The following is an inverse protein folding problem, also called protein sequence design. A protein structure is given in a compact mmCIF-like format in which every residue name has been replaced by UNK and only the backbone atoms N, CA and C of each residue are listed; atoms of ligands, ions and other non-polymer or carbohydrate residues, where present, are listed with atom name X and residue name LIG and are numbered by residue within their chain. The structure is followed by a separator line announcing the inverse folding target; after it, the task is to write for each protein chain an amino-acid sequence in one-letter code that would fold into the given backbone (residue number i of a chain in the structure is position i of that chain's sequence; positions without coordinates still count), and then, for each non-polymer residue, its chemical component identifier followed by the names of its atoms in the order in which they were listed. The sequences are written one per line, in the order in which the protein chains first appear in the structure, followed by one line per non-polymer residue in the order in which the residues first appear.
data_IF_030574667271
#
_entry.id   IF_030574667271
#
_cell.length_a   1.000
_cell.length_b   1.000
_cell.length_c   1.000
_cell.angle_alpha   90.00
_cell.angle_beta   90.00
_cell.angle_gamma   90.00
#
_symmetry.space_group_name_H-M   'P 1'
#
loop_
_entity.id
_entity.type
_entity.pdbx_description
1 polymer ?
#
# COMPACT_ATOMS: atom_id res chain seq x y z
N UNK A 1 -8.38 24.55 -14.09
CA UNK A 1 -7.05 24.58 -14.30
C UNK A 1 -6.50 23.53 -13.65
N UNK A 2 -6.46 23.42 -12.06
CA UNK A 2 -6.07 22.21 -10.97
C UNK A 2 -6.80 20.73 -11.22
N UNK A 3 -8.02 20.94 -11.36
CA UNK A 3 -8.39 19.83 -11.49
C UNK A 3 -8.39 18.25 -12.91
N UNK A 4 -7.66 19.51 -13.84
CA UNK A 4 -6.90 18.62 -14.98
C UNK A 4 -5.72 18.18 -15.01
N UNK A 5 -4.64 18.53 -14.09
CA UNK A 5 -3.32 18.30 -13.67
C UNK A 5 -3.24 18.23 -12.46
N UNK A 6 -4.10 17.39 -11.60
CA UNK A 6 -3.79 17.27 -9.98
C UNK A 6 -3.35 15.93 -9.92
N UNK A 7 -3.48 14.98 -10.80
CA UNK A 7 -2.89 13.59 -11.07
C UNK A 7 -1.74 13.71 -11.46
N UNK A 8 -0.98 14.43 -12.26
CA UNK A 8 0.29 14.50 -12.49
C UNK A 8 1.14 15.56 -11.42
N UNK A 9 0.14 16.28 -10.50
CA UNK A 9 1.54 16.57 -9.12
C UNK A 9 1.66 15.55 -8.11
N UNK A 10 -0.07 14.75 -7.79
CA UNK A 10 0.32 13.73 -7.03
C UNK A 10 1.45 12.92 -7.53
N UNK A 11 1.22 12.55 -9.38
CA UNK A 11 2.55 11.34 -9.38
C UNK A 11 3.99 12.24 -9.18
N UNK A 12 3.85 13.72 -9.20
CA UNK A 12 5.53 14.05 -9.10
C UNK A 12 5.64 13.95 -7.69
N UNK A 13 5.13 14.31 -7.53
CA UNK A 13 5.24 14.47 -5.24
C UNK A 13 5.46 12.94 -4.76
N UNK A 14 4.66 11.73 -5.41
CA UNK A 14 4.96 10.55 -5.61
C UNK A 14 5.87 10.04 -5.51
N UNK A 15 6.34 10.26 -6.79
CA UNK A 15 8.01 10.04 -6.99
C UNK A 15 9.31 10.50 -6.31
N UNK A 16 8.94 12.03 -6.22
CA UNK A 16 10.18 12.67 -5.42
C UNK A 16 10.13 11.81 -4.14
N UNK A 17 9.16 11.66 -3.34
CA UNK A 17 9.13 10.63 -1.91
C UNK A 17 9.62 10.02 -2.27
N UNK A 18 9.48 8.81 -3.16
CA UNK A 18 9.46 7.18 -2.93
C UNK A 18 11.49 7.58 -3.76
N UNK A 19 11.93 8.68 -4.44
CA UNK A 19 13.35 8.67 -4.50
C UNK A 19 13.98 8.97 -3.70
N UNK A 20 13.47 10.05 -2.57
CA UNK A 20 13.92 9.90 -0.85
C UNK A 20 14.14 9.24 0.06
N UNK A 21 12.79 8.80 0.10
CA UNK A 21 12.80 7.66 1.29
C UNK A 21 13.33 6.04 0.64
N UNK A 22 13.61 6.23 -1.13
CA UNK A 22 14.40 4.74 -1.36
C UNK A 22 16.01 4.83 -1.62
N UNK A 23 16.39 5.83 -2.49
CA UNK A 23 17.58 6.30 -3.01
C UNK A 23 18.66 7.17 -1.85
N UNK A 24 17.78 8.20 -1.85
CA UNK A 24 18.71 9.54 -0.77
C UNK A 24 19.08 9.22 0.86
N UNK A 25 17.80 8.64 1.14
CA UNK A 25 18.05 8.68 2.71
C UNK A 25 18.55 7.14 3.14
N UNK A 26 19.49 6.95 4.05
CA UNK A 26 19.98 5.34 4.52
C UNK A 26 18.42 4.34 4.38
N UNK A 27 18.74 3.02 4.26
CA UNK A 27 17.67 2.39 4.35
C UNK A 27 17.61 1.81 6.34
N UNK A 28 16.29 1.76 6.45
CA UNK A 28 16.07 2.37 7.81
C UNK A 28 14.44 1.12 7.59
N UNK A 29 14.84 0.08 8.85
CA UNK A 29 13.44 -0.55 9.26
C UNK A 29 12.59 -0.60 10.09
N UNK A 30 12.87 0.70 10.93
CA UNK A 30 12.39 0.99 12.42
C UNK A 30 11.90 2.10 12.00
N UNK A 31 10.53 2.10 12.65
CA UNK A 31 9.38 3.22 12.64
C UNK A 31 9.13 3.77 13.87
N UNK A 32 9.83 4.59 14.12
CA UNK A 32 10.01 5.43 15.53
C UNK A 32 8.64 5.76 15.85
N UNK A 33 8.01 7.21 14.91
CA UNK A 33 6.51 7.81 15.88
C UNK A 33 6.07 7.23 14.40
N UNK A 34 4.26 7.81 14.39
CA UNK A 34 3.72 8.08 13.69
C UNK A 34 3.63 8.94 12.27
N UNK A 35 4.30 9.86 12.89
CA UNK A 35 4.57 11.16 11.55
C UNK A 35 5.22 10.27 10.65
N UNK A 36 6.15 9.46 10.88
CA UNK A 36 7.47 8.75 10.12
C UNK A 36 6.38 7.69 9.44
N UNK A 37 5.89 6.86 10.45
CA UNK A 37 4.89 6.40 9.39
C UNK A 37 3.70 6.55 8.57
N UNK A 38 3.46 8.02 8.23
CA UNK A 38 2.84 8.76 7.16
C UNK A 38 3.79 9.28 6.29
N UNK A 39 4.35 9.58 6.43
CA UNK A 39 5.67 9.81 5.59
C UNK A 39 5.75 8.66 4.60
N UNK A 40 6.73 7.82 4.85
CA UNK A 40 6.54 6.20 4.35
C UNK A 40 5.32 5.39 3.66
N UNK A 41 4.36 5.80 4.14
CA UNK A 41 2.77 5.28 3.23
C UNK A 41 2.65 6.40 2.16
N UNK A 42 3.34 7.79 2.04
CA UNK A 42 2.44 9.12 1.82
C UNK A 42 3.18 8.43 0.24
N UNK A 43 4.02 8.19 -0.58
CA UNK A 43 4.13 8.12 -2.00
C UNK A 43 3.16 6.97 -2.33
N UNK A 44 2.63 6.12 -1.12
CA UNK A 44 1.84 4.95 -2.39
C UNK A 44 0.43 6.08 -2.14
N UNK A 45 -0.04 6.24 -0.97
CA UNK A 45 -1.11 7.44 -1.39
C UNK A 45 -0.74 8.61 -2.31
N UNK A 46 -0.30 8.77 -2.07
CA UNK A 46 0.36 9.80 -3.71
C UNK A 46 0.32 9.19 -4.77
N UNK A 47 0.94 7.67 -5.20
CA UNK A 47 0.44 7.12 -6.81
C UNK A 47 -1.00 6.52 -6.49
N UNK A 48 -1.91 6.43 -5.82
CA UNK A 48 -3.14 5.86 -5.70
C UNK A 48 -3.71 7.15 -6.31
N UNK A 49 -3.67 8.62 -5.96
CA UNK A 49 -4.41 9.77 -6.52
C UNK A 49 -3.71 9.89 -7.34
N UNK A 50 -2.34 9.54 -8.21
CA UNK A 50 -1.95 10.36 -9.53
C UNK A 50 -2.92 8.97 -10.64
N UNK A 51 -3.13 7.93 -10.26
CA UNK A 51 -3.89 6.88 -10.79
C UNK A 51 -5.26 6.84 -11.06
N UNK A 52 -5.30 7.23 -10.01
CA UNK A 52 -7.41 7.47 -9.71
C UNK A 52 -7.62 8.69 -10.60
N UNK A 53 -6.43 9.85 -10.88
CA UNK A 53 -7.03 10.88 -11.89
C UNK A 53 -6.51 10.64 -12.91
N UNK A 54 -5.63 9.52 -13.42
CA UNK A 54 -5.26 9.35 -15.05
C UNK A 54 -5.92 9.66 -15.72
N UNK A 55 -5.98 10.19 -16.94
CA UNK A 55 -6.77 10.64 -17.96
C UNK A 55 -7.12 8.89 -18.98
N UNK A 56 -8.52 8.22 -18.80
CA UNK A 56 -8.59 7.37 -19.98
C UNK A 56 -8.32 7.90 -21.39
N UNK A 57 -7.88 6.92 -21.97
CA UNK A 57 -6.83 6.75 -23.18
C UNK A 57 -6.54 5.54 -23.52
N UNK A 58 -7.36 5.11 -25.04
CA UNK A 58 -6.60 4.45 -25.58
C UNK A 58 -5.39 4.11 -26.06
N UNK A 59 -4.07 4.49 -25.87
CA UNK A 59 -2.53 4.57 -25.80
C UNK A 59 -2.31 4.00 -24.62
N UNK A 60 -2.25 4.45 -23.18
CA UNK A 60 -1.54 3.92 -22.57
C UNK A 60 -1.09 2.42 -22.13
N UNK A 61 -2.11 1.52 -22.85
CA UNK A 61 -1.38 0.42 -22.15
C UNK A 61 -0.58 -0.14 -23.11
N UNK A 62 0.02 0.34 -23.66
CA UNK A 62 1.92 0.37 -24.41
C UNK A 62 2.46 0.62 -23.33
N UNK A 63 2.09 1.69 -23.07
CA UNK A 63 2.99 2.54 -21.60
C UNK A 63 2.99 1.59 -20.41
N UNK A 64 2.17 0.94 -20.22
CA UNK A 64 1.63 0.32 -18.55
C UNK A 64 2.47 -0.97 -19.02
N UNK A 65 2.27 -1.51 -20.78
CA UNK A 65 3.16 -2.94 -21.06
C UNK A 65 4.85 -2.80 -20.60
N UNK A 66 5.55 -1.39 -21.49
CA UNK A 66 6.84 -1.29 -21.04
C UNK A 66 7.32 -0.79 -19.85
N UNK A 67 6.20 -0.47 -19.30
CA UNK A 67 6.86 -0.12 -17.65
C UNK A 67 6.77 -1.08 -16.97
N UNK A 68 6.15 -2.43 -16.88
CA UNK A 68 6.05 -3.47 -16.05
C UNK A 68 6.85 -4.59 -16.63
N UNK A 69 7.33 -4.47 -18.11
CA UNK A 69 8.06 -5.45 -18.64
C UNK A 69 9.93 -4.61 -18.57
N UNK A 70 9.78 -3.81 -18.74
CA UNK A 70 10.84 -2.62 -18.74
C UNK A 70 11.58 -2.36 -17.45
N UNK A 71 10.50 -1.82 -16.88
CA UNK A 71 10.78 -1.54 -15.43
C UNK A 71 10.45 -2.41 -13.88
N UNK A 72 9.83 -3.86 -14.40
CA UNK A 72 10.07 -4.25 -13.47
C UNK A 72 10.99 -5.32 -13.75
N UNK A 73 10.77 -5.98 -15.00
CA UNK A 73 12.12 -7.56 -15.24
C UNK A 73 13.28 -6.67 -15.61
N UNK A 74 13.53 -5.43 -16.09
CA UNK A 74 14.77 -4.81 -16.11
C UNK A 74 15.67 -4.29 -15.17
N UNK A 75 14.63 -3.49 -14.31
CA UNK A 75 15.40 -3.04 -13.10
C UNK A 75 14.48 -3.67 -12.00
N UNK A 76 13.66 -3.73 -11.29
CA UNK A 76 13.65 -3.48 -10.04
C UNK A 76 13.38 -5.43 -9.84
N UNK A 77 13.32 -6.04 -10.52
CA UNK A 77 13.63 -7.90 -10.32
C UNK A 77 15.17 -7.65 -10.14
N UNK A 78 16.07 -6.98 -11.08
CA UNK A 78 17.85 -7.02 -10.56
C UNK A 78 18.25 -6.59 -9.17
N UNK A 79 17.36 -5.11 -8.90
CA UNK A 79 17.54 -4.49 -8.20
C UNK A 79 17.47 -5.70 -6.11
N UNK A 80 16.26 -6.25 -6.76
CA UNK A 80 15.43 -7.68 -6.00
C UNK A 80 16.79 -8.17 -5.66
N UNK A 81 16.74 -8.89 -6.95
CA UNK A 81 18.13 -10.34 -6.61
C UNK A 81 19.72 -9.70 -6.41
N UNK A 82 19.82 -8.73 -6.30
CA UNK A 82 21.18 -7.74 -5.70
C UNK A 82 21.13 -7.35 -4.58
N UNK A 83 19.88 -7.45 -3.55
CA UNK A 83 19.67 -6.98 -2.53
C UNK A 83 19.43 -8.48 -1.90
N UNK A 84 18.65 -9.46 -2.52
CA UNK A 84 18.89 -11.37 -1.92
C UNK A 84 20.66 -11.39 -1.67
N UNK A 85 21.22 -11.30 -2.68
CA UNK A 85 22.39 -11.79 -2.83
C UNK A 85 22.73 -10.76 -1.73
N UNK A 86 23.08 -9.65 -1.34
CA UNK A 86 24.25 -8.27 -0.25
C UNK A 86 23.67 -9.42 1.07
N UNK A 87 22.42 -9.57 0.92
CA UNK A 87 21.68 -10.16 2.59
C UNK A 87 22.27 -11.91 2.37
N UNK A 88 22.83 -12.69 1.94
CA UNK A 88 22.91 -13.73 1.50
C UNK A 88 24.53 -14.04 2.22
N UNK A 89 25.11 -12.76 1.46
CA UNK A 89 27.25 -12.78 1.18
C UNK A 89 27.06 -12.00 2.84
N UNK A 90 26.65 -11.29 3.30
CA UNK A 90 26.61 -10.60 4.49
C UNK A 90 27.24 -11.36 5.66
N UNK A 91 28.29 -11.12 6.29
CA UNK A 91 28.66 -11.46 7.43
C UNK A 91 27.92 -11.04 9.01
N UNK A 92 27.42 -10.00 8.52
CA UNK A 92 26.25 -9.81 9.47
C UNK A 92 24.78 -9.36 8.77
N UNK A 93 24.15 -10.42 8.60
CA UNK A 93 22.87 -10.72 8.22
C UNK A 93 21.51 -9.40 9.00
N UNK A 94 21.84 -9.53 10.21
CA UNK A 94 20.49 -8.49 10.66
C UNK A 94 21.10 -7.11 10.58
N UNK A 95 21.86 -6.50 9.96
CA UNK A 95 22.16 -5.31 9.83
C UNK A 95 21.90 -4.98 7.93
N UNK A 96 22.12 -6.27 7.30
CA UNK A 96 22.28 -5.92 5.90
C UNK A 96 20.17 -6.11 5.40
N UNK A 97 19.34 -6.97 6.27
CA UNK A 97 17.74 -7.10 6.24
C UNK A 97 17.33 -6.35 5.92
N UNK A 98 17.35 -4.64 6.59
CA UNK A 98 17.04 -3.50 6.45
C UNK A 98 16.77 -3.43 4.83
N UNK A 99 17.91 -3.09 4.05
CA UNK A 99 17.88 -2.76 3.08
C UNK A 99 16.80 -3.35 2.06
N UNK A 100 16.98 -5.37 2.51
CA UNK A 100 16.27 -6.15 1.83
C UNK A 100 14.96 -5.94 1.77
N UNK A 101 14.14 -5.45 3.16
CA UNK A 101 13.15 -5.79 3.36
C UNK A 101 12.03 -4.22 2.89
N UNK A 102 12.94 -3.48 2.93
CA UNK A 102 12.33 -2.17 2.38
C UNK A 102 12.42 -2.13 0.80
N UNK A 103 13.09 -3.07 0.15
CA UNK A 103 12.96 -3.25 -1.23
C UNK A 103 11.63 -4.32 -1.77
N UNK A 104 11.49 -5.76 -0.58
CA UNK A 104 10.49 -5.96 -0.87
C UNK A 104 8.99 -5.16 -0.75
N UNK A 105 9.16 -4.65 0.39
CA UNK A 105 7.70 -3.17 0.56
C UNK A 105 7.68 -2.67 -0.65
N UNK A 106 8.40 -2.14 -1.34
CA UNK A 106 8.65 -1.08 -2.49
C UNK A 106 7.92 -2.06 -4.24
N UNK A 107 8.80 -3.49 -3.86
CA UNK A 107 7.92 -4.46 -4.99
C UNK A 107 6.87 -4.77 -5.10
N UNK A 108 6.10 -5.03 -3.53
CA UNK A 108 4.82 -5.21 -3.45
C UNK A 108 3.82 -3.71 -3.72
N UNK A 109 4.30 -2.78 -3.47
CA UNK A 109 3.60 -1.91 -3.34
C UNK A 109 3.15 -1.63 -4.80
N UNK A 110 4.88 -2.08 -5.90
CA UNK A 110 4.85 -1.34 -6.96
C UNK A 110 4.16 -2.34 -8.00
N UNK A 111 3.77 -3.77 -7.61
CA UNK A 111 2.74 -4.98 -7.84
C UNK A 111 1.26 -4.03 -7.57
N UNK A 112 1.06 -3.73 -6.50
CA UNK A 112 -0.37 -3.27 -6.30
C UNK A 112 -0.76 -2.50 -7.31
N UNK A 113 0.15 -1.28 -7.08
CA UNK A 113 -0.10 -0.03 -8.39
C UNK A 113 -0.13 -0.28 -9.50
N UNK A 114 0.53 -0.85 -9.99
CA UNK A 114 0.67 -1.67 -11.47
C UNK A 114 -0.82 -2.32 -11.84
N UNK A 115 -0.94 -3.21 -10.65
CA UNK A 115 -2.50 -3.72 -11.31
C UNK A 115 -3.86 -2.27 -10.97
N UNK A 116 -3.60 -1.64 -10.23
CA UNK A 116 -4.55 -0.43 -9.92
C UNK A 116 -4.42 0.50 -11.53
N UNK A 117 -3.45 0.89 -11.64
CA UNK A 117 -3.15 1.33 -13.28
C UNK A 117 -3.71 0.43 -14.37
N UNK A 118 -3.19 -0.94 -14.91
CA UNK A 118 -4.10 -1.69 -15.09
C UNK A 118 -5.96 -1.60 -15.33
N UNK A 119 -6.51 -1.80 -14.34
CA UNK A 119 -7.65 -1.27 -13.63
C UNK A 119 -8.11 -0.01 -14.01
N UNK A 120 -7.50 1.10 -13.87
CA UNK A 120 -7.98 2.23 -14.74
C UNK A 120 -7.97 2.43 -16.13
N UNK A 121 -6.94 1.98 -16.81
CA UNK A 121 -6.50 2.26 -17.95
C UNK A 121 -8.09 1.18 -18.62
N UNK A 122 -8.31 -0.10 -18.40
CA UNK A 122 -9.50 -0.67 -18.62
C UNK A 122 -10.69 -0.26 -18.70
N UNK A 123 -10.62 1.11 -18.01
CA UNK A 123 -11.90 1.83 -18.17
C UNK A 123 -12.68 2.53 -16.53
N UNK A 124 -11.93 1.63 -15.74
CA UNK A 124 -12.61 1.72 -14.24
C UNK A 124 -12.69 3.27 -13.93
N UNK A 125 -13.88 3.66 -13.20
CA UNK A 125 -14.56 5.21 -12.94
C UNK A 125 -13.63 5.23 -11.60
N UNK A 126 -12.60 6.96 -11.56
CA UNK A 126 -12.18 7.35 -10.46
C UNK A 126 -12.75 6.82 -9.43
N UNK A 127 -13.53 6.78 -8.94
CA UNK A 127 -14.67 6.47 -7.46
C UNK A 127 -14.08 4.63 -6.71
N UNK A 128 -14.05 3.96 -8.26
CA UNK A 128 -13.71 2.93 -7.77
C UNK A 128 -12.28 2.34 -7.60
N UNK A 129 -11.53 3.29 -8.36
CA UNK A 129 -9.77 3.15 -8.19
C UNK A 129 -9.58 3.69 -6.64
N UNK A 130 -9.90 4.73 -6.85
CA UNK A 130 -9.48 4.95 -5.37
C UNK A 130 -10.00 4.26 -4.11
N UNK A 131 -11.20 3.84 -3.92
CA UNK A 131 -11.72 3.46 -3.13
C UNK A 131 -10.80 1.19 -2.93
N UNK A 132 -10.30 1.03 -4.24
CA UNK A 132 -9.79 -0.18 -4.26
C UNK A 132 -8.12 0.21 -4.08
N UNK A 133 -7.49 1.17 -4.62
CA UNK A 133 -6.05 1.62 -3.78
C UNK A 133 -6.38 1.76 -2.33
N UNK A 134 -7.18 2.59 -1.73
CA UNK A 134 -7.04 2.95 -0.18
C UNK A 134 -7.47 1.44 0.27
N UNK A 135 -8.33 0.75 0.20
CA UNK A 135 -8.58 -0.62 0.43
C UNK A 135 -7.42 -1.59 0.35
N UNK A 136 -6.35 -1.40 -0.46
CA UNK A 136 -4.92 -2.27 -0.60
C UNK A 136 -3.92 -1.45 -0.26
N UNK A 137 -4.25 -0.71 -0.23
CA UNK A 137 -3.19 0.44 0.95
C UNK A 137 -3.11 0.09 2.80
N UNK A 138 -4.84 0.21 3.02
CA UNK A 138 -4.54 -0.16 4.63
C UNK A 138 -4.67 -2.23 4.86
N UNK A 139 -4.90 -2.89 3.56
CA UNK A 139 -4.11 -4.49 4.07
C UNK A 139 -2.67 -4.60 3.44
N UNK A 140 -1.59 -3.27 2.94
CA UNK A 140 -0.48 -3.58 2.82
C UNK A 140 -0.09 -3.37 3.88
N UNK A 141 -0.83 -2.11 4.73
CA UNK A 141 -0.01 -2.17 6.12
C UNK A 141 -0.55 -2.64 7.34
N UNK A 142 -1.34 -3.82 7.16
CA UNK A 142 -2.33 -4.19 8.11
C UNK A 142 -1.27 -5.06 8.98
N UNK A 143 -0.20 -5.64 9.05
CA UNK A 143 0.29 -6.45 9.31
C UNK A 143 0.30 -7.79 8.87
N UNK A 144 -0.64 -8.02 8.24
CA UNK A 144 -1.31 -9.35 7.52
C UNK A 144 0.02 -10.37 7.19
N UNK A 145 0.85 -9.98 6.41
CA UNK A 145 2.49 -10.76 5.80
C UNK A 145 3.06 -10.70 7.44
N UNK A 146 3.26 -9.83 8.28
CA UNK A 146 3.88 -10.12 9.67
C UNK A 146 2.95 -11.33 10.59
N UNK A 147 2.05 -11.59 10.30
CA UNK A 147 0.85 -12.73 10.99
C UNK A 147 1.48 -13.80 10.56
N UNK A 148 1.29 -13.80 9.07
CA UNK A 148 1.82 -15.03 8.05
C UNK A 148 2.94 -15.61 8.41
N UNK A 149 4.14 -14.60 8.44
CA UNK A 149 5.23 -14.79 8.71
C UNK A 149 5.36 -15.37 10.55
N UNK A 150 4.88 -15.10 11.28
CA UNK A 150 4.79 -15.79 12.28
C UNK A 150 4.19 -16.60 12.52
N UNK A 151 3.35 -17.49 12.10
CA UNK A 151 2.95 -18.98 11.97
C UNK A 151 3.03 -19.65 11.05
N UNK A 152 3.72 -19.53 9.49
CA UNK A 152 4.27 -20.20 8.67
C UNK A 152 6.15 -20.23 8.95
N UNK A 153 6.56 -19.68 9.14
CA UNK A 153 8.50 -19.30 9.95
C UNK A 153 8.55 -20.82 11.21
N UNK A 154 9.33 -22.18 10.84
CA UNK A 154 9.80 -22.67 11.46
C UNK A 154 10.76 -21.80 12.46
N UNK A 155 10.13 -21.58 13.50
CA UNK A 155 10.96 -20.76 14.76
C UNK A 155 12.21 -22.00 15.38
N UNK A 156 13.11 -21.76 15.34
CA UNK A 156 14.07 -22.88 16.28
C UNK A 156 14.35 -22.86 17.53
N UNK A 157 14.19 -21.54 17.96
CA UNK A 157 13.88 -21.34 19.54
C UNK A 157 12.77 -21.90 20.01
N UNK A 158 11.69 -22.31 19.18
CA UNK A 158 10.33 -21.73 19.82
C UNK A 158 9.83 -20.63 19.23
N UNK A 159 8.77 -20.23 19.23
CA UNK A 159 7.48 -18.66 18.40
C UNK A 159 7.87 -17.41 19.48
N UNK A 160 8.03 -16.43 19.68
CA UNK A 160 8.75 -15.09 19.58
C UNK A 160 7.32 -14.92 20.66
N UNK A 161 7.04 -14.38 22.13
CA UNK A 161 5.85 -13.82 22.56
C UNK A 161 5.06 -12.33 22.05
N UNK A 162 6.37 -11.98 21.34
CA UNK A 162 6.09 -10.62 20.53
C UNK A 162 6.54 -10.38 19.44
N UNK A 163 5.78 -9.40 18.59
CA UNK A 163 6.55 -9.32 17.45
C UNK A 163 7.63 -7.71 17.39
N UNK A 164 9.01 -8.42 17.40
CA UNK A 164 9.49 -7.23 17.64
C UNK A 164 9.87 -6.73 16.12
N UNK A 165 9.50 -7.26 15.37
CA UNK A 165 10.43 -6.51 14.17
C UNK A 165 8.73 -5.73 13.30
N UNK A 166 7.55 -5.83 14.00
CA UNK A 166 6.45 -5.24 13.00
C UNK A 166 6.21 -3.76 14.21
N UNK A 167 7.19 -2.81 13.41
CA UNK A 167 7.29 -1.57 13.63
C UNK A 167 6.38 -0.17 13.40
N UNK A 168 5.92 -0.92 12.56
CA UNK A 168 4.44 -0.38 12.43
C UNK A 168 3.30 -0.36 13.14
N UNK A 169 3.35 -1.68 13.32
CA UNK A 169 2.55 -2.25 14.75
C UNK A 169 2.79 -1.49 15.96
N UNK A 170 3.70 -1.03 16.20
CA UNK A 170 4.77 -1.07 17.54
C UNK A 170 4.23 0.65 17.65
N UNK A 171 4.73 1.48 16.99
CA UNK A 171 4.10 2.71 16.47
C UNK A 171 2.72 3.26 17.37
N UNK A 172 1.82 2.26 16.86
CA UNK A 172 0.54 2.36 17.91
C UNK A 172 0.19 2.01 18.91
N UNK A 173 0.53 0.89 19.16
CA UNK A 173 0.69 0.09 20.80
C UNK A 173 1.55 0.38 21.90
N UNK A 174 2.35 1.33 21.20
CA UNK A 174 3.53 1.98 22.09
C UNK A 174 4.86 0.67 23.13
N UNK A 175 4.54 -0.60 22.31
CA UNK A 175 5.42 -1.49 22.41
C UNK A 175 4.96 -2.95 21.91
N UNK A 176 6.39 -3.76 21.23
CA UNK A 176 6.29 -4.45 20.51
C UNK A 176 5.10 -5.73 20.96
N UNK A 177 4.14 -5.74 19.84
CA UNK A 177 3.05 -6.67 19.45
C UNK A 177 2.90 -7.83 20.27
N UNK A 178 2.30 -8.30 21.47
CA UNK A 178 1.35 -9.52 21.67
C UNK A 178 0.72 -9.83 20.04
N UNK A 179 0.77 -11.40 19.81
CA UNK A 179 0.01 -12.27 18.61
C UNK A 179 -1.47 -11.42 18.63
N UNK A 180 -2.40 -11.68 20.37
CA UNK A 180 -3.07 -11.56 19.87
C UNK A 180 -4.13 -9.79 19.63
N UNK A 181 -2.80 -8.91 19.34
CA UNK A 181 -2.74 -7.71 19.92
C UNK A 181 -2.67 -7.43 18.14
N UNK A 182 -1.85 -7.75 17.53
CA UNK A 182 -1.43 -7.56 16.11
C UNK A 182 -1.93 -8.27 15.48
N UNK A 183 -3.08 -9.39 15.55
CA UNK A 183 -4.40 -10.17 14.71
C UNK A 183 -5.89 -8.72 14.79
N UNK A 184 -5.75 -8.00 16.41
CA UNK A 184 -6.37 -7.32 16.20
C UNK A 184 -6.15 -6.06 15.61
N UNK A 185 -5.32 -5.58 15.26
CA UNK A 185 -4.50 -4.60 14.57
C UNK A 185 -4.70 -5.11 13.21
N UNK A 186 -4.73 -5.62 12.24
CA UNK A 186 -4.85 -6.11 11.08
C UNK A 186 -6.49 -6.99 11.07
N UNK A 187 -7.29 -6.90 11.87
CA UNK A 187 -8.36 -7.12 11.65
C UNK A 187 -9.22 -5.72 11.82
N UNK A 188 -8.96 -5.11 12.37
CA UNK A 188 -9.44 -3.22 12.15
C UNK A 188 -9.00 -2.57 10.69
N UNK A 189 -7.72 -2.88 10.58
CA UNK A 189 -7.75 -2.74 9.16
C UNK A 189 -8.09 -3.34 7.90
N UNK A 190 -8.45 -4.99 8.09
CA UNK A 190 -9.16 -5.46 7.08
C UNK A 190 -10.82 -4.70 7.09
N UNK A 191 -11.40 -4.81 8.51
CA UNK A 191 -12.96 -3.85 8.41
C UNK A 191 -12.85 -2.60 7.82
N UNK A 192 -11.82 -1.68 8.11
CA UNK A 192 -11.96 -0.91 7.39
C UNK A 192 -11.67 -0.66 6.12
N UNK A 193 -10.59 -1.33 5.36
CA UNK A 193 -10.46 -1.91 3.80
C UNK A 193 -12.17 -2.27 3.59
N UNK A 194 -12.82 -3.39 3.82
CA UNK A 194 -14.34 -3.42 3.77
C UNK A 194 -15.37 -2.23 3.84
N UNK A 195 -15.37 -1.15 4.67
CA UNK A 195 -16.17 -0.02 4.65
C UNK A 195 -15.79 0.67 3.70
N UNK A 196 -13.85 1.18 3.48
CA UNK A 196 -13.71 1.66 2.01
C UNK A 196 -14.23 1.17 0.63
N UNK A 197 -14.24 0.10 0.92
CA UNK A 197 -14.91 -0.68 -0.58
C UNK A 197 -16.28 -0.79 -0.78
N UNK A 198 -17.10 -0.74 0.99
CA UNK A 198 -18.86 -0.73 0.96
C UNK A 198 -19.43 0.67 0.85
N UNK A 199 -18.43 1.88 0.82
CA UNK A 199 -18.47 3.03 0.95
C UNK A 199 -19.61 3.79 -0.47
N UNK A 200 -19.77 3.02 -1.82
CA UNK A 200 -21.05 3.18 -2.16
C UNK A 200 -22.20 2.92 -2.21
N UNK A 201 -22.33 1.93 -1.63
CA UNK A 201 -23.22 0.50 -1.12
C UNK A 201 -24.48 1.69 0.07
N UNK A 202 -23.14 1.78 0.91
CA UNK A 202 -23.83 2.94 2.46
C UNK A 202 -24.85 4.39 1.32
N UNK A 203 -23.98 4.86 0.97
CA UNK A 203 -24.71 6.20 0.39
C UNK A 203 -25.98 5.84 -0.52
N UNK A 204 -25.91 4.52 -1.26
CA UNK A 204 -27.58 4.38 -2.43
C UNK A 204 -28.31 4.22 -1.22
N UNK A 205 -28.13 3.98 0.12
CA UNK A 205 -29.31 3.42 0.80
C UNK A 205 -29.78 4.41 1.43
N UNK A 206 -29.04 5.36 2.00
CA UNK A 206 -29.61 6.31 2.53
C UNK A 206 -30.19 7.57 1.52
N UNK A 207 -29.79 7.62 0.17
CA UNK A 207 -30.68 8.25 -0.77
C UNK A 207 -32.07 7.59 -0.92
N UNK A 208 -32.41 6.56 -0.90
CA UNK A 208 -33.48 5.99 -0.82
C UNK A 208 -34.88 5.98 -0.19
N UNK A 209 -34.59 7.27 0.45
CA UNK A 209 -35.99 7.29 1.47
C UNK A 209 -36.72 7.31 0.40
N UNK A 210 -38.49 6.98 0.24
CA UNK A 210 -39.76 7.34 -0.61
C UNK A 210 -39.86 8.58 -0.07
N UNK A 211 -39.86 9.69 -0.71
CA UNK A 211 -40.54 10.79 -0.52
C UNK A 211 -41.87 10.32 -0.17
N UNK A 212 -43.09 10.39 0.63
CA UNK A 212 -44.09 10.03 1.04
C UNK A 212 -45.14 10.96 -0.22
N UNK A 213 -45.78 10.10 -0.74
CA UNK A 213 -46.95 10.08 -1.47
C UNK A 213 -47.68 11.14 -0.84
N UNK A 214 -47.45 12.33 -0.54
CA UNK A 214 -48.34 13.10 0.49
C UNK A 214 -49.01 14.22 -0.60
N UNK A 215 -49.57 14.28 -1.29
CA UNK A 215 -50.72 14.95 -1.68
C UNK A 215 -51.78 14.68 -3.01
N UNK A 216 -52.68 14.37 -2.14
CA UNK A 216 -53.82 14.12 -3.34
C UNK A 216 -54.87 15.44 -2.87
N UNK A 217 -54.75 16.47 -3.63
CA UNK A 217 -55.56 17.46 -4.25
C UNK A 217 -56.84 17.06 -4.69
N UNK A 218 -58.13 17.23 -4.05
CA UNK A 218 -59.60 17.33 -4.16
C UNK A 218 -59.85 17.96 -5.26
#
# INVERSE_FOLDING_TARGET
MIRRWGWLLAGVAGGTLTLLLMVVLPPDRTIDNPAEFLLRIAPVVCAVLAIGGFPQRPGPGLALLALVVLGYMGVLDTLYVLRVLDLADASDQAAAFPSFYQMAIFVNAFTILAVLLGYRLGGAPTGRVLRLGFAATLVLVSGLNDITFYYLYGWPEGRPERFTWASHITVFTASPASPAVAIGFCAVHLVLAGLVLALPWLRARTVSRPRSADAVPR
#
